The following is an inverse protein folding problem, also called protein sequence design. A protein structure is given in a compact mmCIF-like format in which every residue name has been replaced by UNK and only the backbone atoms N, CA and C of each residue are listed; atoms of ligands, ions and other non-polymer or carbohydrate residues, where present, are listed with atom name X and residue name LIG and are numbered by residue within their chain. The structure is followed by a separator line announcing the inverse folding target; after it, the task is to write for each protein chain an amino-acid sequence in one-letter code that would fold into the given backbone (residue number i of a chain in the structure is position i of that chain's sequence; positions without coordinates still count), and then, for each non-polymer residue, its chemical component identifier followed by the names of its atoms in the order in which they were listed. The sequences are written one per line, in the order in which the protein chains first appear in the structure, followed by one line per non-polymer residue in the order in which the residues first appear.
data_IF_921482504917
#
_entry.id   IF_921482504917
#
_cell.length_a   1.000
_cell.length_b   1.000
_cell.length_c   1.000
_cell.angle_alpha   90.00
_cell.angle_beta   90.00
_cell.angle_gamma   90.00
#
_symmetry.space_group_name_H-M   'P 1'
#
loop_
_entity.id
_entity.type
_entity.pdbx_description
1 polymer ?
#
# COMPACT_ATOMS: atom_id res chain seq x y z
N UNK A 1 -49.15 -43.43 -13.82
CA UNK A 1 -47.91 -43.21 -12.59
C UNK A 1 -46.51 -43.73 -13.24
N UNK A 2 -45.95 -42.38 -13.42
CA UNK A 2 -44.15 -42.28 -13.94
C UNK A 2 -43.74 -43.04 -13.39
N UNK A 3 -42.88 -43.78 -13.82
CA UNK A 3 -41.64 -44.43 -13.16
C UNK A 3 -40.59 -43.71 -12.29
N UNK A 4 -40.37 -44.30 -11.28
CA UNK A 4 -39.18 -43.24 -10.32
C UNK A 4 -38.08 -42.50 -11.01
N UNK A 5 -37.57 -43.46 -11.72
CA UNK A 5 -36.16 -43.19 -12.29
C UNK A 5 -36.67 -42.05 -13.63
N UNK A 6 -37.64 -41.96 -14.19
CA UNK A 6 -38.31 -40.46 -14.93
C UNK A 6 -38.26 -39.45 -14.08
N UNK A 7 -38.50 -39.24 -13.21
CA UNK A 7 -38.83 -37.94 -12.06
C UNK A 7 -37.22 -37.85 -11.92
N UNK A 8 -36.15 -38.66 -11.43
CA UNK A 8 -35.12 -38.89 -11.12
C UNK A 8 -34.23 -38.11 -12.28
N UNK A 9 -34.95 -38.52 -13.19
CA UNK A 9 -33.72 -37.63 -14.50
C UNK A 9 -34.32 -36.29 -14.77
N UNK A 10 -35.21 -36.16 -14.40
CA UNK A 10 -36.06 -34.74 -14.70
C UNK A 10 -35.84 -33.71 -14.22
N UNK A 11 -35.49 -34.13 -12.69
CA UNK A 11 -34.74 -33.28 -11.71
C UNK A 11 -33.60 -32.85 -11.89
N UNK A 12 -32.46 -33.66 -11.93
CA UNK A 12 -31.06 -33.72 -12.31
C UNK A 12 -31.13 -32.93 -13.56
N UNK A 13 -31.69 -33.08 -15.12
CA UNK A 13 -31.48 -32.11 -15.74
C UNK A 13 -32.07 -30.76 -15.43
N UNK A 14 -33.00 -30.95 -14.44
CA UNK A 14 -33.72 -28.83 -14.49
C UNK A 14 -32.58 -28.20 -13.38
N UNK A 15 -31.81 -28.94 -12.59
CA UNK A 15 -30.64 -28.88 -11.82
C UNK A 15 -29.40 -27.96 -12.26
N UNK A 16 -29.01 -29.13 -13.30
CA UNK A 16 -28.08 -28.61 -14.11
C UNK A 16 -28.33 -27.40 -15.27
N UNK A 17 -29.34 -27.32 -15.86
CA UNK A 17 -29.71 -26.31 -16.53
C UNK A 17 -30.05 -24.92 -15.64
N UNK A 18 -30.42 -25.01 -14.46
CA UNK A 18 -30.45 -23.88 -13.28
C UNK A 18 -28.58 -23.30 -13.23
N UNK A 19 -27.77 -24.33 -12.85
CA UNK A 19 -26.78 -23.96 -12.44
C UNK A 19 -26.01 -23.55 -13.64
N UNK A 20 -26.21 -23.37 -15.09
CA UNK A 20 -25.71 -23.42 -16.38
C UNK A 20 -26.08 -22.17 -16.60
N UNK A 21 -27.69 -21.50 -16.10
CA UNK A 21 -27.79 -20.11 -16.44
C UNK A 21 -27.58 -19.19 -14.98
N UNK A 22 -27.44 -19.69 -13.84
CA UNK A 22 -27.25 -18.79 -12.54
C UNK A 22 -25.48 -19.10 -12.09
N UNK A 23 -25.12 -19.58 -13.10
CA UNK A 23 -23.36 -19.91 -12.63
C UNK A 23 -22.65 -18.87 -13.35
N UNK A 24 -22.01 -17.73 -12.78
CA UNK A 24 -21.36 -16.58 -13.63
C UNK A 24 -20.26 -16.63 -14.09
N UNK A 25 -20.53 -16.80 -15.35
CA UNK A 25 -19.34 -17.03 -16.61
C UNK A 25 -19.05 -15.62 -16.46
N UNK A 26 -18.74 -15.19 -15.80
CA UNK A 26 -17.25 -13.98 -15.51
C UNK A 26 -16.30 -14.61 -16.23
N UNK A 27 -16.29 -14.08 -17.85
CA UNK A 27 -15.04 -14.41 -18.38
C UNK A 27 -14.29 -12.74 -17.79
N UNK A 28 -13.48 -13.20 -16.66
CA UNK A 28 -12.56 -12.14 -16.36
C UNK A 28 -11.40 -11.55 -17.57
N UNK A 29 -11.81 -10.76 -18.31
CA UNK A 29 -10.35 -10.62 -19.50
C UNK A 29 -9.38 -9.68 -18.74
N UNK A 30 -8.53 -10.28 -18.24
CA UNK A 30 -7.46 -10.03 -17.89
C UNK A 30 -6.70 -8.94 -19.19
N UNK A 31 -7.15 -7.66 -19.14
CA UNK A 31 -6.61 -6.21 -19.46
C UNK A 31 -5.87 -6.51 -19.25
N UNK A 32 -4.51 -6.76 -19.13
CA UNK A 32 -3.16 -6.62 -18.95
C UNK A 32 -2.53 -5.19 -19.20
N UNK A 33 -3.38 -4.27 -18.82
CA UNK A 33 -2.66 -2.62 -19.27
C UNK A 33 -1.16 -2.61 -18.23
N UNK A 34 -0.47 -2.73 -18.95
CA UNK A 34 0.39 -2.00 -18.99
C UNK A 34 0.32 -0.86 -17.92
N UNK A 35 0.29 -1.26 -16.35
CA UNK A 35 0.77 0.31 -16.09
C UNK A 35 1.83 0.68 -16.04
N UNK A 36 2.13 1.55 -16.89
CA UNK A 36 3.24 2.23 -16.82
C UNK A 36 3.09 3.32 -15.44
N UNK A 37 3.92 3.34 -14.51
CA UNK A 37 3.72 4.30 -13.51
C UNK A 37 4.32 5.61 -14.11
N UNK A 38 2.89 6.73 -14.00
CA UNK A 38 3.23 8.26 -13.87
C UNK A 38 4.93 8.60 -13.93
N UNK A 39 4.96 9.28 -14.90
CA UNK A 39 6.39 10.06 -14.63
C UNK A 39 6.74 11.13 -13.01
N UNK A 40 5.75 11.71 -13.13
CA UNK A 40 5.26 12.84 -11.55
C UNK A 40 5.72 11.46 -10.78
N UNK A 41 5.52 10.15 -10.31
CA UNK A 41 5.27 9.15 -9.35
C UNK A 41 6.47 8.68 -9.52
N UNK A 42 7.87 8.16 -10.64
CA UNK A 42 8.75 8.29 -10.80
C UNK A 42 9.61 8.68 -10.50
N UNK A 43 9.90 9.90 -10.41
CA UNK A 43 10.36 11.09 -9.75
C UNK A 43 10.33 11.63 -8.30
N UNK A 44 9.45 10.43 -7.71
CA UNK A 44 9.11 10.64 -5.81
C UNK A 44 10.11 9.42 -5.71
N UNK A 45 11.61 9.46 -5.29
CA UNK A 45 12.61 8.73 -4.79
C UNK A 45 11.89 8.31 -3.48
N UNK A 46 12.16 7.29 -2.91
CA UNK A 46 11.72 6.80 -1.82
C UNK A 46 13.17 6.23 -1.03
N UNK A 47 13.67 6.46 0.01
CA UNK A 47 14.79 6.36 0.65
C UNK A 47 14.69 5.76 2.11
N UNK A 48 15.18 4.51 2.12
CA UNK A 48 15.28 4.28 4.00
C UNK A 48 16.66 4.34 4.47
N UNK A 49 16.94 4.42 6.25
CA UNK A 49 18.29 4.22 6.70
C UNK A 49 17.68 3.74 7.72
N UNK A 50 18.52 2.87 8.48
CA UNK A 50 19.03 2.82 9.52
C UNK A 50 19.95 4.26 10.63
N UNK A 51 19.50 4.64 11.27
CA UNK A 51 19.53 5.96 12.02
C UNK A 51 20.53 5.58 13.52
N UNK A 52 19.44 4.47 14.18
CA UNK A 52 20.17 3.76 15.45
C UNK A 52 19.40 2.69 15.31
N UNK A 53 20.43 1.63 16.43
CA UNK A 53 20.56 0.47 16.52
C UNK A 53 19.93 -0.38 17.72
N UNK A 54 19.68 0.70 18.82
CA UNK A 54 18.97 0.24 19.53
C UNK A 54 18.52 1.43 20.51
N UNK A 55 17.46 2.24 20.13
CA UNK A 55 15.97 1.40 19.62
C UNK A 55 16.40 1.28 18.23
N UNK A 56 16.02 0.54 17.65
CA UNK A 56 16.05 0.55 16.05
C UNK A 56 15.39 1.50 15.21
N UNK A 57 16.08 2.66 15.27
CA UNK A 57 15.21 3.60 14.57
C UNK A 57 15.23 3.71 12.97
N UNK A 58 14.83 3.78 11.86
CA UNK A 58 14.25 3.81 10.59
C UNK A 58 14.09 5.32 10.10
N UNK A 59 14.89 5.92 9.37
CA UNK A 59 14.21 7.21 8.45
C UNK A 59 13.95 6.35 7.08
N UNK A 60 12.87 7.11 7.14
CA UNK A 60 12.19 7.04 5.75
C UNK A 60 12.32 8.98 4.96
N UNK A 61 12.92 9.16 3.86
CA UNK A 61 13.50 9.65 2.80
C UNK A 61 12.39 10.25 1.70
N UNK A 62 11.48 10.75 1.54
CA UNK A 62 10.45 11.15 0.28
C UNK A 62 11.36 12.38 -0.41
N UNK A 63 11.40 11.93 -1.93
CA UNK A 63 12.40 13.44 -2.71
C UNK A 63 11.91 13.58 -3.72
N UNK A 64 11.35 14.73 -3.83
CA UNK A 64 10.88 15.50 -5.14
C UNK A 64 11.79 15.37 -6.34
N UNK A 65 11.92 14.62 -7.15
CA UNK A 65 13.39 15.01 -8.43
C UNK A 65 12.10 15.45 -9.25
N UNK A 66 10.65 15.95 -9.33
CA UNK A 66 10.19 16.73 -9.92
C UNK A 66 10.69 18.52 -10.46
N UNK A 67 10.32 18.61 -11.68
CA UNK A 67 10.78 20.35 -11.87
C UNK A 67 9.59 21.01 -11.21
N UNK A 68 9.02 20.31 -10.53
CA UNK A 68 7.38 21.21 -9.95
C UNK A 68 7.05 20.96 -8.69
N UNK A 69 6.38 21.20 -7.75
CA UNK A 69 6.03 21.05 -6.23
C UNK A 69 4.69 19.67 -6.43
N UNK A 70 5.05 18.65 -5.35
CA UNK A 70 4.01 17.71 -5.09
C UNK A 70 3.63 17.42 -3.85
N UNK A 71 2.27 17.28 -4.16
CA UNK A 71 1.35 17.49 -2.49
C UNK A 71 0.90 15.80 -2.62
N UNK A 72 1.43 15.18 -1.08
CA UNK A 72 1.02 13.80 -0.94
C UNK A 72 0.00 13.81 0.15
N UNK A 73 -0.89 12.66 0.20
CA UNK A 73 -2.17 12.49 1.01
C UNK A 73 -0.88 11.25 1.72
N UNK A 74 -0.91 11.78 3.23
CA UNK A 74 0.49 11.01 3.96
C UNK A 74 -0.48 9.47 4.22
N UNK A 75 -1.55 9.11 4.35
CA UNK A 75 -2.25 8.02 4.44
C UNK A 75 -1.63 6.80 3.49
N UNK A 76 -1.23 5.93 4.18
CA UNK A 76 -0.72 4.83 3.34
C UNK A 76 0.74 4.80 2.69
N UNK A 77 1.08 6.01 2.93
CA UNK A 77 2.63 6.54 2.21
C UNK A 77 3.57 6.32 2.73
N UNK A 78 4.95 6.17 1.99
CA UNK A 78 6.38 6.00 3.10
C UNK A 78 6.60 6.90 4.17
N UNK A 79 5.74 7.67 4.14
CA UNK A 79 5.90 8.95 5.11
C UNK A 79 4.42 8.80 6.35
N UNK A 80 3.99 8.25 6.00
CA UNK A 80 2.70 7.45 7.13
C UNK A 80 3.37 6.94 8.47
N UNK A 81 3.01 7.76 9.65
CA UNK A 81 2.91 7.38 10.83
C UNK A 81 2.79 5.72 11.37
N UNK A 82 2.02 5.05 10.71
CA UNK A 82 1.38 3.97 10.50
C UNK A 82 1.91 2.92 9.31
N UNK A 83 3.04 3.46 8.82
CA UNK A 83 3.31 2.78 7.03
C UNK A 83 3.97 1.24 7.86
N UNK A 84 4.18 0.99 9.01
CA UNK A 84 4.84 -0.14 9.77
C UNK A 84 3.47 -1.51 9.64
N UNK A 85 2.87 -0.32 10.30
CA UNK A 85 1.41 -1.43 11.18
C UNK A 85 0.34 -1.65 9.84
N UNK A 86 0.70 -0.84 9.23
CA UNK A 86 -0.02 -0.78 7.45
C UNK A 86 0.20 -2.01 6.22
N UNK A 87 1.41 -2.54 6.79
CA UNK A 87 2.29 -3.66 6.27
C UNK A 87 2.47 -3.49 4.96
N UNK A 88 3.32 -2.32 5.11
CA UNK A 88 4.18 -1.70 3.91
C UNK A 88 5.73 -2.18 4.57
N UNK A 89 6.12 -1.98 5.01
CA UNK A 89 7.33 -2.42 6.01
C UNK A 89 7.46 -4.11 5.88
N UNK A 90 8.27 -4.69 4.84
CA UNK A 90 9.00 -5.67 4.54
C UNK A 90 10.20 -6.17 5.18
N UNK A 91 10.00 -6.68 6.39
CA UNK A 91 11.21 -7.44 7.15
C UNK A 91 11.46 -8.92 7.12
N UNK A 92 12.59 -8.81 6.72
CA UNK A 92 13.00 -10.40 6.36
C UNK A 92 14.32 -10.86 6.93
N UNK A 93 14.35 -11.32 7.98
CA UNK A 93 15.30 -11.96 9.12
C UNK A 93 16.41 -12.95 8.50
N UNK A 94 17.47 -12.82 8.91
CA UNK A 94 19.00 -13.67 8.48
C UNK A 94 18.56 -15.10 8.25
N UNK A 95 18.73 -15.73 7.12
CA UNK A 95 18.27 -16.83 6.99
C UNK A 95 16.91 -17.18 6.13
N UNK A 96 15.99 -16.38 6.30
CA UNK A 96 14.71 -17.06 5.63
C UNK A 96 14.69 -16.21 4.53
N UNK A 97 13.29 -16.41 3.69
CA UNK A 97 13.21 -16.60 2.36
C UNK A 97 12.20 -15.66 1.92
N UNK A 98 10.98 -15.70 3.32
CA UNK A 98 10.14 -14.89 3.30
C UNK A 98 9.41 -13.80 4.36
N UNK A 99 9.28 -12.33 4.09
CA UNK A 99 9.14 -11.44 5.03
C UNK A 99 8.46 -11.71 6.24
N UNK A 100 8.58 -11.52 7.44
CA UNK A 100 7.89 -11.53 9.17
C UNK A 100 6.25 -11.11 8.76
N UNK A 101 5.57 -11.73 9.37
CA UNK A 101 3.94 -11.32 9.48
C UNK A 101 4.35 -10.18 10.35
N UNK A 102 4.00 -9.05 9.85
CA UNK A 102 3.67 -7.90 10.56
C UNK A 102 1.98 -7.80 11.24
N UNK A 103 2.21 -7.70 13.02
CA UNK A 103 0.28 -7.50 13.35
C UNK A 103 -0.09 -6.11 12.48
N UNK A 104 -0.91 -6.36 11.13
CA UNK A 104 -1.44 -5.39 10.76
C UNK A 104 -2.46 -5.04 11.58
N UNK A 105 -3.03 -3.73 11.91
CA UNK A 105 -4.22 -3.52 12.44
C UNK A 105 -5.44 -3.16 11.24
N UNK A 106 -5.91 -2.97 11.68
CA UNK A 106 -7.53 -2.79 10.51
C UNK A 106 -7.39 -1.30 10.83
N UNK A 107 -7.29 -0.45 10.31
CA UNK A 107 -7.48 1.26 10.15
C UNK A 107 -8.82 1.90 9.93
N UNK A 108 -9.31 2.36 10.86
CA UNK A 108 -10.36 3.28 11.12
C UNK A 108 -9.83 5.31 10.80
N UNK A 109 -9.01 5.31 9.56
CA UNK A 109 -8.56 6.83 9.63
C UNK A 109 -9.75 7.72 9.85
N UNK A 110 -9.82 8.74 10.18
CA UNK A 110 -10.90 10.18 10.24
C UNK A 110 -10.55 10.73 8.93
N UNK A 111 -11.99 10.55 8.14
CA UNK A 111 -11.93 11.04 6.49
C UNK A 111 -13.46 11.77 6.65
N UNK A 112 -13.07 12.79 5.63
CA UNK A 112 -11.98 13.39 5.03
C UNK A 112 -10.83 13.54 5.76
N UNK A 113 -9.65 13.43 5.19
CA UNK A 113 -7.99 13.47 6.25
C UNK A 113 -8.19 15.26 6.02
N UNK A 114 -7.83 15.64 7.32
CA UNK A 114 -7.44 17.31 7.55
C UNK A 114 -6.19 17.55 6.69
N UNK A 115 -6.04 18.83 6.46
CA UNK A 115 -5.02 19.51 5.65
C UNK A 115 -3.81 18.96 6.26
N UNK A 116 -3.04 18.90 7.77
CA UNK A 116 -2.13 18.21 7.93
C UNK A 116 -1.44 16.57 7.47
N UNK A 117 -3.37 15.80 6.97
CA UNK A 117 -2.41 15.02 6.02
C UNK A 117 -1.87 15.08 4.61
N UNK A 118 -1.79 16.00 4.35
CA UNK A 118 -1.24 16.49 3.12
C UNK A 118 -0.06 17.27 3.58
N UNK A 119 1.01 16.30 2.84
CA UNK A 119 2.09 16.82 3.06
C UNK A 119 2.96 17.27 1.50
N UNK A 120 3.04 18.34 1.01
CA UNK A 120 4.30 19.10 -0.02
C UNK A 120 5.08 18.94 0.48
N UNK A 121 5.89 18.57 -0.65
CA UNK A 121 7.30 18.63 -1.47
C UNK A 121 7.73 19.46 -2.41
N UNK A 122 8.49 20.18 -2.37
CA UNK A 122 9.29 22.08 -3.46
C UNK A 122 10.00 20.59 -4.39
N UNK A 123 10.26 20.94 -5.38
CA UNK A 123 11.19 20.77 -6.47
C UNK A 123 12.46 20.31 -6.02
N UNK A 124 13.09 19.40 -5.48
CA UNK A 124 14.57 18.87 -4.77
C UNK A 124 14.30 19.38 -3.67
N UNK A 125 13.46 19.31 -3.29
CA UNK A 125 12.94 18.92 -1.87
C UNK A 125 12.80 17.57 -1.50
N UNK A 126 13.22 17.38 0.21
CA UNK A 126 12.76 16.19 0.76
C UNK A 126 12.23 16.25 2.17
N UNK A 127 10.85 15.11 1.88
CA UNK A 127 10.10 15.04 3.40
C UNK A 127 10.90 13.98 4.08
N UNK A 128 10.98 13.97 5.61
CA UNK A 128 11.36 12.83 6.10
C UNK A 128 10.05 12.25 7.17
N UNK A 129 10.72 11.25 7.58
CA UNK A 129 9.62 10.24 8.75
C UNK A 129 10.46 9.70 9.42
N UNK A 130 10.56 9.09 10.39
CA UNK A 130 11.06 8.35 11.90
C UNK A 130 10.35 7.45 11.78
N UNK A 131 10.54 6.48 12.15
CA UNK A 131 10.22 5.08 13.13
C UNK A 131 10.84 4.40 13.76
N UNK A 132 10.08 3.79 14.57
CA UNK A 132 10.96 2.86 15.65
C UNK A 132 10.70 1.40 15.34
N UNK A 133 11.39 0.36 15.16
CA UNK A 133 10.78 -0.56 15.04
C UNK A 133 10.64 -1.38 16.35
N UNK A 134 9.78 -1.88 17.12
CA UNK A 134 9.98 -2.55 18.49
C UNK A 134 8.69 -2.90 18.71
N UNK A 135 8.09 -3.80 19.79
CA UNK A 135 7.02 -4.78 20.19
C UNK A 135 6.22 -3.96 20.39
N UNK A 136 4.73 -4.56 20.43
CA UNK A 136 4.57 -5.64 19.52
C UNK A 136 4.48 -5.70 18.14
N UNK A 137 4.37 -4.58 17.65
CA UNK A 137 3.81 -4.18 15.95
C UNK A 137 5.18 -5.13 15.05
N UNK A 138 6.13 -5.35 15.89
CA UNK A 138 7.40 -6.11 14.81
C UNK A 138 8.33 -6.97 15.88
N UNK A 139 8.02 -8.31 15.71
CA UNK A 139 8.71 -9.50 16.49
C UNK A 139 10.24 -9.19 16.31
N UNK A 140 10.89 -8.56 17.54
CA UNK A 140 12.18 -7.88 17.63
C UNK A 140 13.07 -9.33 17.92
N UNK A 141 12.58 -10.37 18.53
CA UNK A 141 12.76 -11.95 18.81
C UNK A 141 13.68 -11.92 17.34
N UNK A 142 12.64 -11.97 16.34
CA UNK A 142 13.10 -12.76 14.87
C UNK A 142 13.78 -11.51 14.35
N UNK A 143 14.02 -10.49 14.99
CA UNK A 143 15.39 -9.42 13.85
C UNK A 143 16.84 -9.11 14.42
N UNK A 144 16.48 -9.87 15.99
CA UNK A 144 17.77 -9.55 16.92
C UNK A 144 18.73 -9.70 16.45
N UNK A 145 19.71 -10.81 15.39
CA UNK A 145 20.68 -10.86 15.10
C UNK A 145 21.09 -9.95 13.60
N UNK A 146 20.01 -9.58 13.17
CA UNK A 146 19.84 -8.97 11.42
C UNK A 146 18.57 -9.34 10.84
N UNK A 147 17.96 -8.05 9.73
CA UNK A 147 17.20 -8.40 9.21
C UNK A 147 17.25 -7.43 7.76
N UNK A 148 17.11 -7.52 6.35
CA UNK A 148 16.85 -7.11 5.41
C UNK A 148 15.55 -6.41 5.56
N UNK A 149 15.17 -4.97 5.00
CA UNK A 149 14.51 -4.23 5.18
C UNK A 149 13.82 -3.22 3.80
N UNK A 150 12.84 -2.99 3.54
CA UNK A 150 12.34 -2.67 2.32
C UNK A 150 10.79 -2.07 2.58
N UNK A 151 10.46 -0.94 2.30
CA UNK A 151 9.35 -0.19 2.10
C UNK A 151 8.52 -0.71 0.88
N UNK A 152 7.35 -0.79 0.84
CA UNK A 152 6.67 -1.13 -0.53
C UNK A 152 5.30 -0.82 -0.43
N UNK A 153 4.83 0.08 -1.01
CA UNK A 153 3.04 -0.19 -1.64
C UNK A 153 3.16 0.69 -2.42
N UNK A 154 1.62 1.29 -2.13
CA UNK A 154 1.11 2.18 -3.37
C UNK A 154 0.78 3.50 -2.80
N UNK A 155 0.89 4.84 -3.50
CA UNK A 155 0.54 6.15 -3.27
C UNK A 155 -1.06 5.98 -3.26
N UNK A 156 -1.51 6.50 -2.28
CA UNK A 156 -3.40 6.39 -2.18
C UNK A 156 -3.86 7.80 -2.95
N UNK A 157 -2.92 9.03 -2.96
CA UNK A 157 -3.29 9.71 -3.74
C UNK A 157 -1.96 11.01 -3.89
N UNK A 158 -1.72 11.14 -4.86
CA UNK A 158 -0.39 12.04 -5.72
C UNK A 158 -0.96 13.56 -6.29
N UNK A 159 -0.54 14.44 -5.83
CA UNK A 159 -1.08 15.66 -7.32
C UNK A 159 -0.02 16.48 -7.11
N UNK A 160 0.47 16.77 -9.05
CA UNK A 160 1.65 17.41 -9.69
C UNK A 160 1.20 18.99 -9.00
N UNK A 161 0.78 19.76 -8.05
CA UNK A 161 0.66 21.02 -7.74
C UNK A 161 0.84 20.80 -6.50
N UNK A 162 0.84 21.85 -5.82
CA UNK A 162 1.08 23.05 -4.46
C UNK A 162 -0.07 22.84 -3.93
N UNK A 163 -0.51 22.25 -2.52
CA UNK A 163 -1.13 21.66 -1.67
C UNK A 163 -2.11 23.26 -1.50
N UNK A 164 -1.94 24.15 -1.53
CA UNK A 164 -3.07 25.42 -2.20
C UNK A 164 -4.36 25.48 -2.96
N UNK A 165 -3.38 24.45 -3.97
CA UNK A 165 -4.29 24.12 -5.44
C UNK A 165 -4.95 22.97 -4.88
N UNK A 166 -5.43 22.54 -3.75
CA UNK A 166 -5.78 21.27 -3.61
C UNK A 166 -7.79 21.70 -2.73
N UNK A 167 -8.66 21.62 -3.49
CA UNK A 167 -9.97 21.64 -3.05
C UNK A 167 -10.02 20.46 -1.82
N UNK A 168 -10.48 20.51 -0.92
CA UNK A 168 -10.54 19.36 0.31
C UNK A 168 -11.86 18.72 0.20
N UNK A 169 -13.22 19.59 -0.55
CA UNK A 169 -14.12 19.19 -0.84
C UNK A 169 -14.11 17.72 -1.64
N UNK A 170 -12.97 17.97 -2.74
CA UNK A 170 -12.45 16.40 -3.42
C UNK A 170 -12.05 15.93 -2.72
N UNK A 171 -12.24 15.25 -1.78
CA UNK A 171 -11.18 14.06 -0.97
C UNK A 171 -12.33 14.24 -0.04
N UNK A 172 -13.77 14.33 -0.36
CA UNK A 172 -14.91 13.88 0.85
C UNK A 172 -14.90 12.02 0.07
N UNK A 173 -15.82 11.05 1.07
CA UNK A 173 -15.77 9.83 0.87
C UNK A 173 -16.69 10.01 -0.22
N UNK A 174 -16.38 8.75 -1.32
CA UNK A 174 -17.24 8.61 -2.24
C UNK A 174 -16.98 9.73 -3.52
N UNK A 175 -16.53 10.67 -3.05
CA UNK A 175 -15.79 11.63 -4.58
C UNK A 175 -14.31 11.01 -5.37
N UNK A 176 -14.60 10.80 -6.85
CA UNK A 176 -13.23 10.74 -7.27
C UNK A 176 -12.18 11.57 -7.00
N UNK A 177 -11.09 11.56 -6.78
CA UNK A 177 -10.10 11.99 -6.29
C UNK A 177 -9.51 12.60 -7.78
N UNK A 178 -9.96 13.62 -8.80
CA UNK A 178 -9.77 14.05 -9.66
C UNK A 178 -8.47 14.63 -9.45
N UNK A 179 -7.66 14.11 -10.93
CA UNK A 179 -6.09 14.94 -10.90
C UNK A 179 -4.99 13.98 -10.15
N UNK A 180 -5.20 13.06 -9.24
CA UNK A 180 -4.41 12.23 -8.66
C UNK A 180 -3.72 11.14 -9.59
N UNK A 181 -2.83 11.00 -8.50
CA UNK A 181 -2.10 10.14 -9.43
C UNK A 181 -1.80 8.81 -8.37
N UNK A 182 -2.42 7.62 -8.39
CA UNK A 182 -2.01 6.15 -7.88
C UNK A 182 -0.77 5.45 -8.28
N UNK A 183 0.17 4.51 -7.87
CA UNK A 183 0.83 3.30 -8.27
C UNK A 183 1.55 3.20 -7.26
N UNK A 184 2.54 1.86 -7.29
CA UNK A 184 3.81 1.50 -6.57
C UNK A 184 5.00 2.23 -6.43
N UNK A 185 5.07 2.68 -5.29
CA UNK A 185 6.76 2.53 -4.47
C UNK A 185 7.33 1.80 -4.24
N UNK A 186 8.77 1.80 -4.55
CA UNK A 186 9.57 0.76 -3.46
C UNK A 186 10.78 1.61 -3.08
N UNK A 187 11.48 1.28 -1.64
CA UNK A 187 12.58 2.29 -1.10
C UNK A 187 13.56 0.97 -1.70
N UNK A 188 15.03 1.62 -1.23
CA UNK A 188 15.94 1.06 -1.63
C UNK A 188 15.89 -0.16 -0.37
N UNK A 189 16.68 -1.33 -0.18
CA UNK A 189 16.86 -2.37 0.46
C UNK A 189 18.11 -2.02 1.11
N UNK A 190 17.83 -2.25 2.63
CA UNK A 190 18.67 -2.06 3.88
C UNK A 190 19.02 -3.01 4.53
N UNK A 191 20.16 -3.70 5.17
CA UNK A 191 20.02 -4.75 6.07
C UNK A 191 20.52 -3.75 7.46
N UNK A 192 19.48 -4.38 8.52
CA UNK A 192 19.51 -3.67 10.01
C UNK A 192 20.28 -4.51 10.38
N UNK A 193 20.72 -3.96 11.72
CA UNK A 193 21.64 -4.76 12.94
C UNK A 193 20.88 -4.16 14.29
N UNK A 194 20.59 -5.38 15.52
CA UNK A 194 20.38 -4.57 16.57
C UNK A 194 21.67 -4.82 17.59
N UNK A 195 21.73 -3.69 18.17
CA UNK A 195 22.96 -3.60 19.15
C UNK A 195 22.45 -4.53 20.34
#
# INVERSE_FOLDING_TARGET
MASPILRLFLGVTAAIIFIAIFAPTESVSSVASSFTTPLVLRNLDVVIRQEEKNPVLMRTAVTNNNDHPVTILNYGSPLDALAIQLGTLYITSKGDSSPLEILQIENDRLWPPMEDALVEIGPGQTAIWESTLQEPVVPMDSVFESATVQLKGTWTAVWPREKQGIDFSELEEGTPINGTLTGSYNSNIIDIEVA
#
